data_IF_750783667118
#
_entry.id   IF_750783667118
#
_cell.length_a   1.000
_cell.length_b   1.000
_cell.length_c   1.000
_cell.angle_alpha   90.00
_cell.angle_beta   90.00
_cell.angle_gamma   90.00
#
_symmetry.space_group_name_H-M   'P 1'
#
loop_
_entity.id
_entity.type
_entity.pdbx_description
1 polymer ?
#
# COMPACT_ATOMS: atom_id res chain seq x y z
N UNK A 1 -16.88 51.93 4.07
CA UNK A 1 -15.80 50.31 3.80
C UNK A 1 -15.83 49.35 5.19
N UNK A 2 -16.53 48.18 4.64
CA UNK A 2 -16.22 47.02 5.98
C UNK A 2 -16.23 45.66 5.15
N UNK A 3 -14.62 45.67 5.14
CA UNK A 3 -14.39 44.31 4.44
C UNK A 3 -14.57 42.67 4.94
N UNK A 4 -15.14 41.94 4.04
CA UNK A 4 -15.74 40.47 4.73
C UNK A 4 -15.09 39.73 5.85
N UNK A 5 -15.40 38.87 6.32
CA UNK A 5 -14.48 37.89 6.78
C UNK A 5 -15.53 36.48 5.54
N UNK A 6 -15.31 36.16 4.39
CA UNK A 6 -15.81 35.26 3.39
C UNK A 6 -15.02 33.75 3.87
N UNK A 7 -14.84 33.39 5.30
CA UNK A 7 -13.97 32.86 5.41
C UNK A 7 -14.19 31.16 6.35
N UNK A 8 -15.17 30.82 5.28
CA UNK A 8 -16.37 29.44 5.41
C UNK A 8 -15.99 28.38 4.82
N UNK A 9 -15.25 28.16 3.57
CA UNK A 9 -15.05 27.39 2.33
C UNK A 9 -13.84 26.70 2.35
N UNK A 10 -13.44 26.45 3.67
CA UNK A 10 -11.60 25.87 3.34
C UNK A 10 -12.20 24.38 4.26
N UNK A 11 -13.03 23.89 4.34
CA UNK A 11 -13.25 23.01 4.88
C UNK A 11 -13.39 21.26 3.67
N UNK A 12 -13.18 21.43 2.80
CA UNK A 12 -13.81 20.45 2.16
C UNK A 12 -12.05 19.74 2.36
N UNK A 13 -12.37 18.00 2.91
CA UNK A 13 -11.47 17.73 2.67
C UNK A 13 -10.55 17.20 1.59
N UNK A 14 -9.19 17.93 1.10
CA UNK A 14 -8.45 17.75 0.07
C UNK A 14 -8.20 16.53 -0.88
N UNK A 15 -8.29 15.59 0.17
CA UNK A 15 -7.94 13.64 -0.13
C UNK A 15 -9.70 13.39 -1.35
N UNK A 16 -10.59 13.90 -1.35
CA UNK A 16 -11.59 13.43 -2.82
C UNK A 16 -11.32 14.43 -3.33
N UNK A 17 -10.41 15.41 -3.39
CA UNK A 17 -10.49 15.85 -4.71
C UNK A 17 -9.52 15.87 -5.54
N UNK A 18 -8.30 15.30 -5.50
CA UNK A 18 -6.94 14.56 -5.31
C UNK A 18 -6.88 13.25 -6.69
N UNK A 19 -8.22 12.84 -6.52
CA UNK A 19 -8.51 11.24 -6.77
C UNK A 19 -8.33 11.64 -8.35
N UNK A 20 -8.79 11.98 -9.20
CA UNK A 20 -8.53 11.62 -10.60
C UNK A 20 -7.19 12.10 -11.45
N UNK A 21 -6.48 13.04 -10.50
CA UNK A 21 -5.01 13.66 -11.52
C UNK A 21 -3.90 13.05 -11.17
N UNK A 22 -3.13 12.06 -10.28
CA UNK A 22 -2.37 11.52 -9.50
C UNK A 22 -2.06 10.10 -9.82
N UNK A 23 -3.20 9.23 -10.20
CA UNK A 23 -3.33 7.96 -10.43
C UNK A 23 -3.77 7.30 -9.47
N UNK A 24 -4.51 7.61 -8.27
CA UNK A 24 -4.72 7.03 -6.88
C UNK A 24 -5.57 6.02 -6.71
N UNK A 25 -6.28 5.84 -7.77
CA UNK A 25 -7.13 5.06 -8.10
C UNK A 25 -6.16 3.55 -8.26
N UNK A 26 -5.44 3.69 -9.73
CA UNK A 26 -4.41 2.54 -9.69
C UNK A 26 -3.35 2.37 -8.73
N UNK A 27 -3.51 3.35 -7.63
CA UNK A 27 -2.33 2.66 -6.49
C UNK A 27 -3.17 1.94 -5.89
N UNK A 28 -4.44 2.32 -5.16
CA UNK A 28 -5.26 1.31 -4.80
C UNK A 28 -5.61 0.51 -5.28
N UNK A 29 -5.34 0.03 -6.55
CA UNK A 29 -5.93 -1.56 -6.85
C UNK A 29 -4.59 -2.38 -7.40
N UNK A 30 -3.37 -2.01 -7.43
CA UNK A 30 -2.22 -2.07 -6.62
C UNK A 30 -1.92 -2.82 -5.43
N UNK A 31 -2.37 -2.11 -4.28
CA UNK A 31 -2.53 -2.45 -2.80
C UNK A 31 -3.58 -3.76 -2.89
N UNK A 32 -4.39 -3.89 -3.61
CA UNK A 32 -5.52 -4.95 -3.36
C UNK A 32 -4.67 -5.99 -4.38
N UNK A 33 -3.92 -6.04 -5.67
CA UNK A 33 -3.41 -6.97 -6.01
C UNK A 33 -2.29 -7.41 -5.04
N UNK A 34 -1.15 -6.63 -4.51
CA UNK A 34 -0.47 -6.98 -3.57
C UNK A 34 -0.94 -7.35 -2.43
N UNK A 35 -2.18 -7.37 -1.94
CA UNK A 35 -2.79 -8.14 -0.73
C UNK A 35 -3.28 -9.60 -1.24
N UNK A 36 -4.13 -9.47 -2.46
CA UNK A 36 -4.27 -11.10 -2.89
C UNK A 36 -2.95 -11.99 -3.20
N UNK A 37 -2.04 -11.51 -3.21
CA UNK A 37 -0.60 -12.34 -3.71
C UNK A 37 0.05 -12.35 -2.23
N UNK A 38 0.29 -11.45 -1.35
CA UNK A 38 0.42 -12.22 -0.09
C UNK A 38 -0.15 -12.88 1.02
N UNK A 39 -1.76 -12.82 0.97
CA UNK A 39 -2.50 -13.97 0.81
C UNK A 39 -2.57 -14.73 0.38
N UNK A 40 -2.02 -15.15 -1.25
CA UNK A 40 -2.06 -16.49 -1.78
C UNK A 40 -0.50 -16.56 -1.28
N UNK A 41 0.54 -15.94 -1.12
CA UNK A 41 2.37 -16.28 -0.73
C UNK A 41 1.52 -17.54 0.42
N UNK A 42 0.53 -16.70 1.66
CA UNK A 42 0.95 -17.17 3.10
C UNK A 42 0.29 -18.77 2.66
N UNK A 43 -0.90 -18.77 1.98
CA UNK A 43 -1.32 -20.07 2.04
C UNK A 43 -0.39 -21.27 1.09
N UNK A 44 0.56 -20.41 0.50
CA UNK A 44 0.81 -21.65 -0.82
C UNK A 44 1.41 -23.26 -0.07
N UNK A 45 1.38 -23.97 -0.98
CA UNK A 45 1.66 -25.24 -0.01
C UNK A 45 2.97 -25.87 -0.04
N UNK A 46 3.83 -25.24 -0.93
CA UNK A 46 5.22 -25.28 -1.48
C UNK A 46 6.18 -23.86 -1.38
N UNK A 47 7.10 -24.41 -1.52
CA UNK A 47 8.24 -23.06 -1.14
C UNK A 47 7.86 -22.32 -2.56
N UNK A 48 8.17 -22.57 -3.83
CA UNK A 48 8.20 -21.82 -4.99
C UNK A 48 6.72 -21.39 -5.30
N UNK A 49 5.65 -21.34 -4.80
CA UNK A 49 4.48 -21.00 -4.84
C UNK A 49 4.41 -19.67 -3.73
N UNK A 50 5.26 -19.94 -2.58
CA UNK A 50 5.31 -18.77 -1.93
C UNK A 50 6.20 -17.87 -1.95
N UNK A 51 7.58 -18.33 -2.89
CA UNK A 51 8.25 -17.16 -3.50
C UNK A 51 7.79 -17.00 -4.83
N UNK A 52 6.97 -17.12 -5.38
CA UNK A 52 6.61 -16.35 -6.45
C UNK A 52 5.17 -15.45 -6.10
N UNK A 53 4.49 -15.78 -5.26
CA UNK A 53 3.72 -14.94 -4.50
C UNK A 53 4.52 -13.59 -4.14
N UNK A 54 5.35 -13.25 -3.53
CA UNK A 54 6.12 -12.71 -3.05
C UNK A 54 6.93 -11.72 -3.57
N UNK A 55 7.31 -12.30 -4.71
CA UNK A 55 7.76 -11.45 -6.18
C UNK A 55 6.68 -10.68 -6.59
N UNK A 56 5.20 -11.13 -7.07
CA UNK A 56 4.54 -10.63 -7.64
C UNK A 56 3.53 -9.35 -6.27
N UNK A 57 3.57 -9.80 -4.90
CA UNK A 57 3.78 -8.95 -4.17
C UNK A 57 4.51 -7.49 -3.83
N UNK A 58 5.63 -8.35 -4.27
CA UNK A 58 6.70 -6.65 -4.40
C UNK A 58 6.52 -5.94 -5.29
N UNK A 59 6.37 -6.40 -6.66
CA UNK A 59 6.05 -5.52 -8.02
C UNK A 59 4.85 -4.89 -7.47
N UNK A 60 3.70 -5.49 -7.15
CA UNK A 60 2.25 -4.58 -6.80
C UNK A 60 2.63 -3.79 -5.54
N UNK A 61 3.56 -3.86 -4.78
CA UNK A 61 4.04 -2.87 -4.14
C UNK A 61 4.53 -1.88 -4.44
N UNK A 62 5.58 -1.95 -5.27
CA UNK A 62 6.88 -0.43 -5.77
C UNK A 62 5.74 -0.10 -6.64
N UNK A 63 4.78 -0.38 -7.41
CA UNK A 63 3.73 0.54 -8.03
C UNK A 63 3.24 1.14 -7.38
N UNK A 64 2.23 0.12 -6.36
CA UNK A 64 1.38 1.28 -5.19
C UNK A 64 2.39 2.21 -4.76
N UNK A 65 3.43 1.63 -4.06
CA UNK A 65 4.55 2.80 -3.39
C UNK A 65 4.71 4.58 -4.19
N UNK A 66 5.49 3.76 -5.61
CA UNK A 66 5.40 5.09 -6.59
C UNK A 66 4.44 5.70 -6.86
N UNK A 67 2.70 5.50 -7.25
CA UNK A 67 1.64 5.75 -7.54
C UNK A 67 1.74 6.97 -6.01
N UNK A 68 1.59 6.58 -4.47
CA UNK A 68 0.96 7.39 -3.56
C UNK A 68 1.67 8.13 -3.03
N UNK A 69 3.21 8.19 -3.59
CA UNK A 69 4.57 8.72 -3.62
C UNK A 69 4.53 10.28 -4.23
N UNK A 70 4.15 10.03 -5.49
CA UNK A 70 3.52 10.96 -6.39
C UNK A 70 2.08 11.59 -6.38
N UNK A 71 1.11 11.20 -5.52
CA UNK A 71 -0.22 11.34 -4.48
C UNK A 71 -0.25 11.91 -3.75
N UNK A 72 1.22 12.39 -3.11
CA UNK A 72 1.35 12.88 -1.73
C UNK A 72 0.87 12.10 -0.56
N UNK A 73 0.92 10.55 -0.25
CA UNK A 73 0.32 10.24 0.02
C UNK A 73 1.33 9.64 1.21
N UNK A 74 2.32 10.16 1.92
CA UNK A 74 3.74 9.96 2.12
C UNK A 74 3.81 9.28 3.03
N UNK A 75 3.24 8.85 4.05
CA UNK A 75 3.09 8.02 5.30
C UNK A 75 2.43 6.63 5.04
N UNK A 76 1.74 6.52 4.00
CA UNK A 76 0.99 5.50 3.68
C UNK A 76 1.98 4.72 2.46
N UNK A 77 2.83 5.66 1.37
CA UNK A 77 3.86 5.51 0.55
C UNK A 77 5.05 4.70 1.21
N UNK A 78 5.55 4.90 2.76
CA UNK A 78 6.50 4.57 3.65
C UNK A 78 5.98 2.84 3.84
N UNK A 79 4.60 3.00 4.39
CA UNK A 79 3.94 1.35 4.61
C UNK A 79 3.69 0.61 4.10
N UNK A 80 3.51 1.16 2.39
CA UNK A 80 4.02 0.65 1.30
C UNK A 80 5.09 -0.15 1.15
N UNK A 81 5.89 0.77 1.24
CA UNK A 81 7.34 -0.13 0.84
C UNK A 81 7.90 -0.42 1.78
N UNK A 82 7.85 -0.49 3.12
CA UNK A 82 8.13 -1.24 3.86
C UNK A 82 7.64 -2.89 3.76
N UNK A 83 6.23 -2.81 3.52
CA UNK A 83 5.53 -3.99 3.24
C UNK A 83 6.14 -4.52 1.53
N UNK A 84 6.51 -3.71 0.80
CA UNK A 84 7.30 -4.26 -0.43
C UNK A 84 8.80 -4.94 0.13
N UNK A 85 9.70 -4.20 0.52
CA UNK A 85 10.74 -4.51 1.05
C UNK A 85 10.24 -6.46 1.83
N UNK A 86 9.60 -6.13 2.62
CA UNK A 86 9.26 -7.94 3.36
C UNK A 86 9.03 -9.07 1.93
N UNK A 87 8.28 -8.28 1.04
CA UNK A 87 7.57 -9.21 0.33
C UNK A 87 8.83 -9.47 -0.68
N UNK A 88 9.72 -8.88 -0.99
CA UNK A 88 10.80 -8.78 -1.84
C UNK A 88 11.93 -9.86 -0.92
N UNK A 89 12.10 -9.39 0.28
CA UNK A 89 12.52 -10.82 1.24
C UNK A 89 12.30 -11.99 1.12
N UNK A 90 10.79 -12.55 1.39
CA UNK A 90 10.16 -13.08 1.56
C UNK A 90 10.78 -14.91 -0.21
N UNK A 91 10.72 -13.09 -1.21
CA UNK A 91 11.26 -14.18 -2.73
C UNK A 91 12.44 -14.68 -2.14
N UNK A 92 13.18 -14.55 -1.37
CA UNK A 92 14.46 -15.37 -1.65
C UNK A 92 14.98 -16.21 -0.64
N UNK A 93 13.89 -16.53 0.55
CA UNK A 93 14.03 -17.28 1.72
C UNK A 93 13.82 -18.58 1.54
N UNK A 94 14.79 -19.14 2.35
CA UNK A 94 14.79 -21.00 1.84
C UNK A 94 13.84 -21.42 2.47
N UNK A 95 12.89 -21.35 3.22
CA UNK A 95 12.09 -22.28 3.61
C UNK A 95 10.45 -22.00 3.68
N UNK A 96 9.55 -22.50 3.50
CA UNK A 96 7.99 -22.20 3.44
C UNK A 96 7.88 -21.15 4.84
N UNK A 97 8.26 -21.61 5.86
CA UNK A 97 7.80 -21.20 6.70
C UNK A 97 8.35 -19.36 7.12
N UNK A 98 9.74 -19.41 6.89
CA UNK A 98 10.42 -18.33 7.03
C UNK A 98 9.68 -17.35 5.89
N UNK A 99 8.93 -17.65 4.40
CA UNK A 99 8.50 -17.12 4.00
C UNK A 99 7.00 -16.75 4.55
N UNK A 100 6.51 -17.84 4.77
CA UNK A 100 4.98 -16.91 5.79
C UNK A 100 4.80 -16.27 6.65
N UNK A 101 5.82 -16.49 7.74
CA UNK A 101 6.07 -15.32 8.69
C UNK A 101 6.70 -13.81 8.07
N UNK A 102 7.58 -13.92 7.39
CA UNK A 102 7.92 -12.82 6.35
C UNK A 102 6.45 -11.88 6.23
N UNK A 103 5.61 -12.92 5.41
CA UNK A 103 4.42 -12.54 4.48
C UNK A 103 3.48 -11.94 5.45
N UNK A 104 3.28 -12.52 6.47
CA UNK A 104 2.75 -12.07 7.51
C UNK A 104 3.28 -11.09 8.25
N UNK A 105 4.02 -10.41 8.18
CA UNK A 105 4.57 -9.01 8.39
C UNK A 105 4.16 -7.82 7.57
N UNK A 106 4.13 -8.91 6.18
CA UNK A 106 4.22 -7.59 4.87
C UNK A 106 2.50 -7.24 4.88
N UNK A 107 1.60 -8.17 5.27
CA UNK A 107 0.42 -7.99 5.58
C UNK A 107 0.02 -6.95 6.55
N UNK A 108 0.70 -7.15 7.53
CA UNK A 108 0.70 -6.06 8.72
C UNK A 108 0.72 -4.95 8.56
N UNK A 109 2.12 -4.28 7.89
CA UNK A 109 2.08 -3.25 7.23
C UNK A 109 1.23 -2.62 5.94
N UNK A 110 1.08 -3.56 5.33
CA UNK A 110 0.19 -3.31 4.03
C UNK A 110 -1.51 -2.95 4.82
N UNK A 111 -1.62 -3.25 5.80
CA UNK A 111 -2.91 -3.24 6.79
C UNK A 111 -2.75 -2.02 7.23
N UNK A 112 -2.13 -1.46 7.76
CA UNK A 112 -1.89 0.05 8.49
C UNK A 112 -1.94 0.92 7.51
N UNK A 113 -0.89 0.77 6.64
CA UNK A 113 -1.36 1.86 5.25
C UNK A 113 -2.83 1.34 4.38
N UNK A 114 -3.45 0.86 4.15
CA UNK A 114 -4.82 0.75 4.14
C UNK A 114 -5.78 1.48 5.06
N UNK A 115 -5.81 0.91 6.13
CA UNK A 115 -5.92 1.83 7.47
C UNK A 115 -6.18 3.31 7.69
N UNK A 116 -4.75 3.44 7.43
CA UNK A 116 -4.50 5.51 7.34
C UNK A 116 -5.39 5.48 5.84
N UNK A 117 -5.13 5.20 5.08
CA UNK A 117 -5.62 5.91 3.62
C UNK A 117 -7.16 5.70 3.38
N UNK A 118 -8.12 5.03 4.43
CA UNK A 118 -8.96 4.80 4.97
C UNK A 118 -10.26 5.80 5.94
N UNK A 119 -9.26 6.26 6.40
CA UNK A 119 -9.27 6.74 7.56
C UNK A 119 -9.13 8.22 7.84
N UNK A 120 -7.89 8.74 7.20
CA UNK A 120 -7.26 10.19 6.96
C UNK A 120 -7.00 10.03 5.71
N UNK A 121 -7.12 9.63 4.53
CA UNK A 121 -7.00 9.84 2.88
C UNK A 121 -5.22 10.01 3.09
N UNK A 122 -4.53 10.81 2.39
CA UNK A 122 -3.37 10.88 2.36
C UNK A 122 -2.40 12.51 3.34
N UNK A 123 -3.24 12.36 4.09
CA UNK A 123 -3.01 13.67 5.20
C UNK A 123 -2.28 12.99 6.26
#
# INVERSE_FOLDING_TARGET
>A
MRAAPLLLLLLAPPAAAQAPRCGYGGGLEALRTAERALRGGGAAPDLPGGRAAAEAAAGALSEATSVLAGCGCARAAELTQEAGWLAEQAAFESTAERIRTVLDRARLSLGLARERLDRRGCG
#
